data_IF_094910060327
#
_entry.id   IF_094910060327
#
_cell.length_a   1.000
_cell.length_b   1.000
_cell.length_c   1.000
_cell.angle_alpha   90.00
_cell.angle_beta   90.00
_cell.angle_gamma   90.00
#
_symmetry.space_group_name_H-M   'P 1'
#
loop_
_entity.id
_entity.type
_entity.pdbx_description
1 polymer ?
#
# COMPACT_ATOMS: atom_id res chain seq x y z
N UNK A 1 -29.14 19.45 2.07
CA UNK A 1 -27.73 19.01 1.38
C UNK A 1 -27.57 18.00 0.75
N UNK A 2 -26.71 18.06 -0.39
CA UNK A 2 -26.78 16.58 -1.21
C UNK A 2 -25.34 16.33 -0.77
N UNK A 3 -25.43 14.55 -0.43
CA UNK A 3 -24.54 14.31 -0.17
C UNK A 3 -24.28 13.08 -1.06
N UNK A 4 -22.69 12.83 -1.95
CA UNK A 4 -22.68 11.87 -2.62
C UNK A 4 -21.46 11.17 -2.15
N UNK A 5 -21.86 9.91 -1.83
CA UNK A 5 -20.81 8.91 -1.57
C UNK A 5 -19.92 8.24 -2.89
N UNK A 6 -18.64 8.40 -2.81
CA UNK A 6 -18.20 7.29 -4.04
C UNK A 6 -17.96 6.46 -3.31
N UNK A 7 -18.49 5.28 -3.48
CA UNK A 7 -18.39 3.78 -3.32
C UNK A 7 -17.63 3.29 -3.99
N UNK A 8 -16.68 2.92 -3.01
CA UNK A 8 -14.97 2.14 -3.50
C UNK A 8 -14.82 0.62 -3.30
N UNK A 9 -16.18 0.12 -2.90
CA UNK A 9 -16.05 -1.26 -2.83
C UNK A 9 -16.26 -1.92 -3.79
N UNK A 10 -15.24 -2.68 -3.99
CA UNK A 10 -15.11 -4.02 -5.81
C UNK A 10 -16.95 -5.12 -5.24
N UNK A 11 -17.27 -4.90 -4.40
CA UNK A 11 -18.56 -5.78 -3.77
C UNK A 11 -19.88 -4.73 -4.02
N UNK A 12 -19.95 -3.43 -4.20
CA UNK A 12 -20.93 -2.55 -4.77
C UNK A 12 -21.26 -2.56 -3.01
N UNK A 13 -22.47 -2.27 -3.32
CA UNK A 13 -23.61 -2.45 -1.78
C UNK A 13 -23.64 -3.53 -1.14
N UNK A 14 -23.08 -4.61 -1.26
CA UNK A 14 -22.74 -6.02 -0.25
C UNK A 14 -21.56 -5.87 0.17
N UNK A 15 -20.62 -5.23 0.18
CA UNK A 15 -19.47 -4.34 0.88
C UNK A 15 -19.62 -3.48 2.07
N UNK A 16 -18.55 -4.09 3.17
CA UNK A 16 -18.88 -4.41 4.12
C UNK A 16 -19.04 -1.98 4.50
N UNK A 17 -17.49 -1.62 3.96
CA UNK A 17 -18.02 -0.05 4.02
C UNK A 17 -19.26 0.40 3.85
N UNK A 18 -19.95 -0.25 2.72
CA UNK A 18 -21.52 0.62 2.63
C UNK A 18 -22.53 0.40 3.70
N UNK A 19 -22.26 -0.83 4.32
CA UNK A 19 -22.91 -1.16 5.87
C UNK A 19 -22.73 0.19 7.31
N UNK A 20 -21.33 0.91 7.06
CA UNK A 20 -21.10 2.41 7.61
C UNK A 20 -21.78 3.33 7.12
N UNK A 21 -21.48 3.16 5.89
CA UNK A 21 -22.54 4.61 5.13
C UNK A 21 -24.37 4.13 5.10
N UNK A 22 -24.35 3.02 5.34
CA UNK A 22 -26.18 3.40 5.40
C UNK A 22 -26.33 3.17 7.09
N UNK A 23 -25.16 3.35 7.78
CA UNK A 23 -25.52 3.09 8.91
C UNK A 23 -25.88 5.04 9.15
N UNK A 24 -24.78 5.66 8.48
CA UNK A 24 -25.11 7.32 8.33
C UNK A 24 -26.42 7.79 7.77
N UNK A 25 -26.61 7.41 6.91
CA UNK A 25 -28.01 7.95 5.93
C UNK A 25 -28.78 7.08 7.04
N UNK A 26 -29.19 6.66 7.48
CA UNK A 26 -29.85 6.10 8.79
C UNK A 26 -30.18 6.89 9.57
N UNK A 27 -28.76 7.80 10.16
CA UNK A 27 -28.88 8.61 10.87
C UNK A 27 -28.53 10.02 10.76
N UNK A 28 -28.56 10.65 9.44
CA UNK A 28 -29.20 11.46 9.50
C UNK A 28 -29.71 11.51 7.86
N UNK A 29 -30.81 11.72 8.03
CA UNK A 29 -32.03 11.38 7.57
C UNK A 29 -32.50 12.67 6.15
N UNK A 30 -32.55 13.43 7.09
CA UNK A 30 -32.74 14.97 6.37
C UNK A 30 -31.63 15.50 5.08
N UNK A 31 -30.68 14.37 5.28
CA UNK A 31 -29.64 15.05 3.82
C UNK A 31 -30.12 14.12 2.83
N UNK A 32 -30.10 14.73 1.33
CA UNK A 32 -30.38 13.56 -0.03
C UNK A 32 -28.74 12.80 0.22
N UNK A 33 -28.45 11.80 -0.14
CA UNK A 33 -27.80 11.05 0.11
C UNK A 33 -27.99 9.76 -1.31
N UNK A 34 -26.87 10.07 -2.27
CA UNK A 34 -26.72 9.87 -3.22
C UNK A 34 -25.46 8.69 -3.29
N UNK A 35 -25.71 7.18 -3.64
CA UNK A 35 -24.49 6.34 -3.14
C UNK A 35 -24.31 5.97 -4.66
N UNK A 36 -22.59 6.25 -5.41
CA UNK A 36 -21.99 5.71 -6.78
C UNK A 36 -21.23 5.03 -6.22
N UNK A 37 -21.52 3.66 -6.81
CA UNK A 37 -20.27 2.25 -6.56
C UNK A 37 -19.14 2.42 -8.20
N UNK A 38 -18.24 3.18 -7.65
CA UNK A 38 -17.42 3.56 -8.32
C UNK A 38 -16.78 2.10 -8.56
N UNK A 39 -16.40 1.04 -7.70
CA UNK A 39 -15.10 0.37 -7.61
C UNK A 39 -15.96 -0.85 -8.33
N UNK A 40 -17.27 -1.24 -8.45
CA UNK A 40 -18.13 -1.89 -9.01
C UNK A 40 -18.49 -1.95 -10.54
N UNK A 41 -18.50 -0.49 -11.03
CA UNK A 41 -18.57 -0.70 -12.24
C UNK A 41 -17.43 0.71 -12.95
N UNK A 42 -16.53 0.74 -12.49
CA UNK A 42 -15.80 1.89 -13.15
C UNK A 42 -15.21 0.98 -14.80
N UNK A 43 -15.29 -0.48 -14.91
CA UNK A 43 -15.52 -1.24 -16.15
C UNK A 43 -16.16 -0.55 -17.14
N UNK A 44 -17.43 -0.62 -16.77
CA UNK A 44 -18.38 -0.47 -17.41
C UNK A 44 -18.34 1.41 -17.67
N UNK A 45 -18.29 2.13 -17.01
CA UNK A 45 -17.71 3.28 -17.39
C UNK A 45 -16.55 4.02 -18.49
N UNK A 46 -15.52 2.95 -18.42
CA UNK A 46 -14.54 3.04 -19.36
C UNK A 46 -15.28 2.84 -20.34
N UNK A 47 -16.24 2.35 -20.79
CA UNK A 47 -16.86 1.69 -22.30
C UNK A 47 -17.72 2.70 -22.31
N UNK A 48 -18.33 3.22 -21.47
CA UNK A 48 -19.54 3.72 -22.00
C UNK A 48 -19.36 5.11 -21.36
N UNK A 49 -18.78 6.17 -21.86
CA UNK A 49 -19.01 7.63 -21.51
C UNK A 49 -20.08 8.41 -21.00
N UNK A 50 -21.55 8.37 -21.63
CA UNK A 50 -22.34 8.69 -21.19
C UNK A 50 -22.66 8.21 -19.84
N UNK A 51 -22.55 7.25 -19.39
CA UNK A 51 -22.43 6.51 -17.54
C UNK A 51 -21.63 7.54 -17.07
N UNK A 52 -20.37 7.56 -17.04
CA UNK A 52 -19.37 8.20 -16.60
C UNK A 52 -19.76 9.93 -16.32
N UNK A 53 -20.14 10.71 -17.53
CA UNK A 53 -20.38 11.71 -17.48
C UNK A 53 -21.54 12.15 -16.07
N UNK A 54 -22.66 11.16 -16.19
CA UNK A 54 -23.77 11.01 -15.68
C UNK A 54 -23.17 11.12 -13.96
N UNK A 55 -22.13 10.18 -13.63
CA UNK A 55 -21.62 10.09 -12.52
C UNK A 55 -21.16 11.20 -11.95
N UNK A 56 -20.10 12.39 -13.25
CA UNK A 56 -19.53 13.04 -13.21
C UNK A 56 -20.25 14.19 -12.46
N UNK A 57 -21.42 14.81 -13.23
CA UNK A 57 -22.65 15.76 -13.00
C UNK A 57 -23.21 15.35 -11.64
N UNK A 58 -23.50 13.99 -11.34
CA UNK A 58 -23.85 13.92 -9.65
C UNK A 58 -23.06 14.76 -8.93
N UNK A 59 -21.98 14.32 -8.95
CA UNK A 59 -20.64 15.20 -8.25
C UNK A 59 -20.84 16.32 -8.39
N UNK A 60 -20.52 17.13 -9.57
CA UNK A 60 -21.16 18.01 -9.55
C UNK A 60 -22.38 19.16 -9.20
N UNK A 61 -23.42 18.12 -9.14
CA UNK A 61 -24.59 19.04 -8.17
C UNK A 61 -24.04 18.57 -6.73
N UNK A 62 -23.34 18.12 -6.04
CA UNK A 62 -23.34 17.22 -4.93
C UNK A 62 -22.77 18.90 -3.71
N UNK A 63 -23.28 18.99 -2.50
CA UNK A 63 -22.89 20.09 -1.75
C UNK A 63 -21.45 19.74 -0.89
N UNK A 64 -21.47 18.06 -0.94
CA UNK A 64 -20.26 16.99 -0.10
C UNK A 64 -19.92 15.92 -0.41
N UNK A 65 -19.14 15.50 -0.38
CA UNK A 65 -18.22 14.27 -1.06
C UNK A 65 -17.88 13.41 0.31
N UNK A 66 -18.24 12.12 0.14
CA UNK A 66 -17.81 11.49 0.89
C UNK A 66 -17.44 10.36 0.25
N UNK A 67 -15.97 10.00 0.21
CA UNK A 67 -15.06 9.25 -0.16
C UNK A 67 -15.01 7.99 0.92
N UNK A 68 -15.95 6.49 0.44
CA UNK A 68 -15.96 5.51 1.71
C UNK A 68 -15.23 4.19 0.24
N UNK A 69 -14.42 3.76 0.73
CA UNK A 69 -13.75 2.18 0.11
C UNK A 69 -13.24 1.69 1.26
N UNK A 70 -12.84 0.26 1.21
CA UNK A 70 -12.26 -0.33 1.86
C UNK A 70 -10.42 -0.23 1.41
N UNK A 71 -9.60 -0.26 2.77
CA UNK A 71 -8.25 -0.81 2.07
C UNK A 71 -7.80 -1.76 1.95
N UNK A 72 -7.16 -1.67 0.28
CA UNK A 72 -6.55 -3.02 -0.20
C UNK A 72 -5.20 -2.84 -0.55
N UNK A 73 -4.87 -3.22 -0.19
CA UNK A 73 -3.02 -3.14 -0.49
C UNK A 73 -2.15 -2.03 0.26
N UNK A 74 -2.26 -1.09 1.52
CA UNK A 74 -1.81 -0.11 1.83
C UNK A 74 -2.57 1.65 0.89
N UNK A 75 -3.74 1.21 0.64
CA UNK A 75 -4.49 2.21 -0.39
C UNK A 75 -6.08 1.97 -0.74
N UNK A 76 -6.54 2.29 -1.82
CA UNK A 76 -7.72 2.34 -2.40
C UNK A 76 -7.84 1.20 -3.47
N UNK A 77 -9.06 0.68 -3.23
CA UNK A 77 -8.93 -0.79 -4.37
C UNK A 77 -8.41 -0.38 -5.71
N UNK A 78 -7.70 -1.00 -6.34
CA UNK A 78 -7.22 -0.13 -7.99
C UNK A 78 -8.31 -0.03 -9.10
N UNK A 79 -9.70 -0.27 -8.64
CA UNK A 79 -10.96 0.14 -9.55
C UNK A 79 -10.75 1.58 -9.09
N UNK A 80 -10.97 2.46 -8.00
CA UNK A 80 -10.90 3.11 -7.30
C UNK A 80 -10.35 3.89 -7.81
N UNK A 81 -8.44 2.99 -7.73
CA UNK A 81 -7.14 4.10 -8.46
C UNK A 81 -7.59 4.29 -10.02
N UNK A 82 -7.77 3.86 -10.46
CA UNK A 82 -8.45 3.66 -11.68
C UNK A 82 -9.76 5.50 -12.31
N UNK A 83 -10.65 4.99 -11.72
CA UNK A 83 -11.52 6.39 -11.16
C UNK A 83 -10.93 7.50 -11.17
N UNK A 84 -10.16 7.41 -10.15
CA UNK A 84 -8.98 8.70 -10.03
C UNK A 84 -8.22 9.34 -11.08
N UNK A 85 -7.82 8.08 -11.27
CA UNK A 85 -6.98 8.89 -12.41
C UNK A 85 -7.95 9.16 -13.80
N UNK A 86 -9.30 8.73 -13.93
CA UNK A 86 -9.86 9.33 -15.11
C UNK A 86 -10.21 10.43 -14.81
N UNK A 87 -10.55 10.82 -13.27
CA UNK A 87 -10.84 12.39 -13.17
C UNK A 87 -9.93 13.59 -13.72
N UNK A 88 -8.47 13.29 -13.70
CA UNK A 88 -7.22 13.96 -13.96
C UNK A 88 -7.44 14.00 -15.82
N UNK A 89 -7.24 12.66 -15.89
CA UNK A 89 -6.78 12.51 -17.31
C UNK A 89 -7.65 13.23 -18.17
N UNK A 90 -8.74 13.21 -17.61
CA UNK A 90 -10.50 14.11 -18.68
C UNK A 90 -10.01 15.61 -18.43
N UNK A 91 -9.82 15.98 -17.34
CA UNK A 91 -9.72 17.53 -16.98
C UNK A 91 -10.94 17.73 -16.53
N UNK A 92 -11.51 16.97 -15.21
CA UNK A 92 -12.66 17.24 -14.85
C UNK A 92 -12.78 17.42 -13.09
N UNK A 93 -11.24 17.76 -12.98
CA UNK A 93 -11.43 18.31 -11.27
C UNK A 93 -12.27 19.40 -11.20
N UNK A 94 -13.07 20.47 -11.86
CA UNK A 94 -13.93 21.17 -12.30
C UNK A 94 -15.09 20.95 -10.99
N UNK A 95 -15.67 19.73 -11.22
CA UNK A 95 -16.69 18.83 -10.53
C UNK A 95 -16.18 18.42 -8.86
N UNK A 96 -15.38 18.78 -8.77
CA UNK A 96 -15.01 18.45 -7.70
C UNK A 96 -14.53 19.73 -6.59
N UNK A 97 -14.16 20.88 -7.04
CA UNK A 97 -13.09 21.84 -6.75
C UNK A 97 -14.40 22.68 -5.74
N UNK A 98 -13.85 22.94 -4.57
CA UNK A 98 -14.67 23.43 -3.27
C UNK A 98 -15.78 23.21 -3.03
N UNK A 99 -16.06 22.08 -3.23
CA UNK A 99 -16.79 20.99 -2.23
C UNK A 99 -16.14 20.11 -1.24
N UNK A 100 -16.77 20.28 -0.28
CA UNK A 100 -16.27 19.64 1.38
C UNK A 100 -16.01 18.24 1.33
N UNK A 101 -14.86 17.60 1.89
CA UNK A 101 -15.13 16.16 1.52
C UNK A 101 -14.23 15.60 2.71
N UNK A 102 -14.91 14.04 3.10
CA UNK A 102 -14.44 13.40 3.83
C UNK A 102 -14.28 12.17 3.78
N UNK A 103 -13.46 11.63 4.33
CA UNK A 103 -13.00 10.09 4.33
C UNK A 103 -13.33 9.18 5.45
N UNK A 104 -13.84 8.25 4.57
CA UNK A 104 -14.61 6.69 5.45
C UNK A 104 -14.20 5.55 5.01
N UNK A 105 -12.80 5.32 5.68
CA UNK A 105 -12.71 3.03 5.20
C UNK A 105 -12.70 2.35 5.83
N UNK A 106 -12.68 1.05 5.67
CA UNK A 106 -12.75 -0.15 6.64
C UNK A 106 -11.66 -0.97 6.59
N UNK A 107 -11.50 -1.41 7.23
CA UNK A 107 -9.74 -2.16 7.44
C UNK A 107 -9.56 -3.31 8.30
N UNK A 108 -8.52 -3.62 8.74
CA UNK A 108 -7.97 -3.85 9.73
C UNK A 108 -6.99 -3.32 10.46
N UNK A 109 -7.30 -2.25 10.31
CA UNK A 109 -6.16 -0.77 10.54
C UNK A 109 -4.90 -1.82 9.72
N UNK A 110 -4.30 -2.27 8.72
CA UNK A 110 -3.67 -2.17 8.40
C UNK A 110 -3.19 -1.39 7.08
N UNK A 111 -2.61 -0.03 8.14
CA UNK A 111 -1.91 0.73 7.33
C UNK A 111 -2.80 1.28 6.14
N UNK A 112 -4.08 1.86 7.44
CA UNK A 112 -5.28 2.59 6.99
C UNK A 112 -4.51 4.13 6.49
N UNK A 113 -3.83 4.51 7.14
CA UNK A 113 -3.32 5.72 7.51
C UNK A 113 -2.42 6.22 5.84
N UNK A 114 -1.85 5.32 5.28
CA UNK A 114 -0.99 5.86 4.10
C UNK A 114 -2.39 5.79 2.75
N UNK A 115 -3.38 4.85 2.87
CA UNK A 115 -4.52 5.27 2.30
C UNK A 115 -5.38 6.73 2.57
N UNK A 116 -5.37 6.82 3.64
CA UNK A 116 -5.72 8.64 4.14
C UNK A 116 -5.29 9.39 3.56
N UNK A 117 -4.20 9.45 3.66
CA UNK A 117 -2.40 10.02 3.51
C UNK A 117 -3.19 10.32 1.86
N UNK A 118 -2.89 9.30 0.92
CA UNK A 118 -3.21 9.41 -0.16
C UNK A 118 -4.27 10.23 -0.60
N UNK A 119 -5.58 9.67 -0.31
CA UNK A 119 -7.17 10.90 -0.54
C UNK A 119 -7.13 11.98 0.06
N UNK A 120 -6.54 12.59 0.99
CA UNK A 120 -6.28 13.95 1.35
C UNK A 120 -5.53 14.54 0.70
N UNK A 121 -4.40 13.95 0.32
CA UNK A 121 -3.45 14.65 -0.66
C UNK A 121 -4.13 14.82 -2.35
N UNK A 122 -4.95 13.95 -2.92
CA UNK A 122 -6.03 13.91 -4.20
C UNK A 122 -7.49 14.69 -3.95
N UNK A 123 -7.60 14.91 -2.42
CA UNK A 123 -8.71 16.18 -2.41
C UNK A 123 -8.10 17.27 -2.34
N UNK A 124 -6.77 17.58 -1.95
CA UNK A 124 -6.10 18.77 -2.09
C UNK A 124 -5.81 19.04 -3.44
N UNK A 125 -5.59 18.35 -4.12
CA UNK A 125 -5.10 18.01 -5.75
C UNK A 125 -6.56 18.49 -6.48
N UNK A 126 -7.80 18.39 -6.12
CA UNK A 126 -8.77 18.35 -6.62
C UNK A 126 -9.22 19.85 -6.03
N UNK A 127 -8.94 20.16 -5.40
CA UNK A 127 -9.34 21.55 -4.49
C UNK A 127 -10.76 21.49 -3.71
N UNK A 128 -10.72 20.12 -2.84
CA UNK A 128 -11.84 20.12 -2.28
C UNK A 128 -11.21 20.86 -0.80
N UNK A 129 -12.59 21.03 0.03
CA UNK A 129 -12.51 21.43 1.63
C UNK A 129 -12.72 19.76 2.24
N UNK A 130 -11.22 19.69 2.92
CA UNK A 130 -11.46 18.34 3.17
C UNK A 130 -11.38 18.59 4.99
N UNK A 131 -12.50 17.52 5.49
CA UNK A 131 -12.96 17.11 6.92
C UNK A 131 -12.26 16.94 7.83
N UNK A 132 -11.24 15.33 6.78
CA UNK A 132 -10.88 14.50 8.00
C UNK A 132 -11.38 13.33 7.11
N UNK A 133 -11.04 12.19 8.40
CA UNK A 133 -11.54 11.10 8.11
C UNK A 133 -11.60 10.15 9.21
N UNK A 134 -12.35 8.45 8.47
CA UNK A 134 -13.01 7.90 10.04
C UNK A 134 -12.10 6.37 9.73
N UNK A 135 -11.55 5.80 10.51
CA UNK A 135 -10.79 4.71 10.14
C UNK A 135 -11.46 3.11 11.00
N UNK A 136 -12.08 2.66 10.15
CA UNK A 136 -13.28 1.63 11.17
C UNK A 136 -12.65 0.28 10.98
N UNK A 137 -12.57 -0.99 11.78
CA UNK A 137 -12.41 -2.19 11.25
C UNK A 137 -14.02 -2.49 11.05
N UNK A 138 -13.43 -3.90 10.63
CA UNK A 138 -14.59 -4.51 10.11
C UNK A 138 -15.82 -4.44 10.76
N UNK A 139 -15.47 -4.69 12.47
CA UNK A 139 -16.80 -4.92 13.35
C UNK A 139 -17.43 -3.83 14.47
N UNK A 140 -16.69 -2.43 14.41
CA UNK A 140 -17.38 -1.51 14.73
C UNK A 140 -18.58 -1.50 15.14
N UNK A 141 -19.11 -1.41 13.75
CA UNK A 141 -20.93 -1.09 14.27
C UNK A 141 -21.51 -2.10 15.20
N UNK A 142 -20.73 -3.38 15.16
CA UNK A 142 -21.37 -3.85 16.49
C UNK A 142 -20.91 -3.42 17.88
N UNK A 143 -20.51 -2.12 18.21
CA UNK A 143 -19.58 -1.90 19.30
C UNK A 143 -20.04 -0.35 19.49
N UNK A 144 -21.07 -0.30 20.90
CA UNK A 144 -21.25 0.88 20.98
C UNK A 144 -20.69 2.22 20.63
N UNK A 145 -19.35 2.46 21.44
CA UNK A 145 -18.82 3.24 21.63
C UNK A 145 -17.93 3.88 19.99
N UNK A 146 -17.89 2.78 18.68
CA UNK A 146 -17.80 2.93 17.62
C UNK A 146 -18.30 3.45 17.09
N UNK A 147 -19.50 3.25 17.21
CA UNK A 147 -20.83 3.94 16.42
C UNK A 147 -21.24 5.20 16.90
N UNK A 148 -20.99 5.36 17.87
CA UNK A 148 -20.87 6.91 18.93
C UNK A 148 -19.43 7.65 17.76
N UNK A 149 -18.54 7.17 17.85
CA UNK A 149 -17.40 7.44 16.92
C UNK A 149 -17.58 7.84 15.71
N UNK A 150 -18.27 6.84 14.85
CA UNK A 150 -18.59 7.62 13.48
C UNK A 150 -19.75 8.19 13.47
N UNK A 151 -20.83 8.37 14.23
CA UNK A 151 -21.96 9.60 14.60
C UNK A 151 -20.93 11.07 14.41
N UNK A 152 -20.15 11.42 15.59
CA UNK A 152 -19.16 12.13 15.58
C UNK A 152 -18.63 12.46 14.60
N UNK A 153 -18.38 11.49 14.09
CA UNK A 153 -17.43 11.71 12.11
C UNK A 153 -18.28 12.67 10.94
N UNK A 154 -19.61 12.38 11.16
CA UNK A 154 -20.58 12.12 10.23
C UNK A 154 -20.98 13.73 10.44
N UNK A 155 -21.38 13.90 12.02
CA UNK A 155 -21.86 15.04 12.50
C UNK A 155 -20.65 16.51 12.53
N UNK A 156 -19.58 16.02 12.42
CA UNK A 156 -18.41 16.99 12.39
C UNK A 156 -18.01 17.12 10.66
N UNK A 157 -18.40 16.12 9.87
CA UNK A 157 -18.27 16.93 8.18
C UNK A 157 -19.53 17.24 7.54
N UNK A 158 -20.54 17.09 8.32
CA UNK A 158 -22.02 17.74 7.92
C UNK A 158 -22.06 19.15 8.61
N UNK A 159 -21.75 19.36 9.94
CA UNK A 159 -21.34 20.56 10.53
C UNK A 159 -20.47 21.87 9.67
N UNK A 160 -19.49 20.87 8.98
CA UNK A 160 -17.97 21.70 8.32
C UNK A 160 -18.82 22.22 6.99
N UNK A 161 -19.42 21.36 6.63
CA UNK A 161 -20.23 21.46 4.89
C UNK A 161 -21.28 22.80 5.80
N UNK A 162 -21.88 22.72 6.44
CA UNK A 162 -23.52 23.95 6.83
C UNK A 162 -22.73 24.92 7.35
N UNK A 163 -21.58 25.36 7.89
CA UNK A 163 -20.90 26.56 8.50
C UNK A 163 -20.02 27.09 7.94
N UNK A 164 -20.12 25.98 6.40
CA UNK A 164 -18.46 26.74 5.51
C UNK A 164 -17.37 27.06 6.56
N UNK A 165 -16.65 26.09 7.24
CA UNK A 165 -15.78 26.13 8.11
C UNK A 165 -14.85 25.99 7.07
N UNK A 166 -13.38 26.92 7.19
CA UNK A 166 -12.23 26.55 6.13
C UNK A 166 -11.09 25.93 6.86
N UNK A 167 -10.89 25.08 5.63
CA UNK A 167 -10.03 23.61 5.80
C UNK A 167 -8.73 24.46 5.33
N UNK A 168 -7.42 23.59 6.00
CA UNK A 168 -6.20 23.72 5.92
C UNK A 168 -5.58 22.75 4.61
N UNK A 169 -4.71 23.05 3.67
CA UNK A 169 -4.01 22.43 2.12
C UNK A 169 -2.89 22.20 3.22
N UNK A 170 -2.68 20.41 2.90
CA UNK A 170 -1.95 19.98 3.92
C UNK A 170 -0.59 19.21 2.52
N UNK A 171 -1.11 19.01 1.71
CA UNK A 171 -0.08 18.15 0.24
C UNK A 171 0.05 19.49 -0.87
N UNK A 172 1.00 19.77 -1.05
CA UNK A 172 1.31 21.00 -2.00
C UNK A 172 0.89 20.16 -2.97
N UNK A 173 0.95 21.05 -4.16
CA UNK A 173 0.58 20.10 -5.81
C UNK A 173 2.20 19.53 -6.21
N UNK A 174 1.80 18.51 -6.51
CA UNK A 174 3.36 18.20 -7.06
C UNK A 174 4.20 18.77 -8.15
N UNK A 175 4.91 19.37 -7.93
CA UNK A 175 6.72 20.02 -8.98
C UNK A 175 7.00 18.73 -10.10
N UNK A 176 6.29 19.02 -10.83
CA UNK A 176 7.41 18.22 -12.50
C UNK A 176 8.33 18.71 -12.66
N UNK A 177 9.09 17.94 -13.07
CA UNK A 177 10.34 18.28 -13.41
C UNK A 177 10.04 18.02 -15.63
N UNK A 178 10.35 19.19 -16.36
CA UNK A 178 10.81 18.60 -17.73
C UNK A 178 12.03 18.27 -17.92
N UNK A 179 12.33 16.78 -18.66
CA UNK A 179 13.63 15.82 -17.95
C UNK A 179 13.44 15.44 -19.20
N UNK A 180 14.25 14.83 -20.35
CA UNK A 180 14.21 14.09 -21.57
C UNK A 180 15.90 13.46 -21.07
N UNK A 181 15.65 12.05 -20.80
CA UNK A 181 16.53 11.18 -20.48
C UNK A 181 17.24 10.96 -21.81
N UNK A 182 18.36 11.12 -21.87
CA UNK A 182 19.32 10.75 -23.25
C UNK A 182 20.78 9.26 -22.36
N UNK A 183 20.02 8.46 -22.24
CA UNK A 183 21.00 7.14 -21.60
C UNK A 183 22.20 6.87 -22.74
N UNK A 184 23.35 6.96 -21.91
CA UNK A 184 24.84 7.06 -22.20
C UNK A 184 25.16 5.51 -22.33
N UNK A 185 26.02 4.64 -22.60
CA UNK A 185 26.53 3.32 -22.84
C UNK A 185 26.79 2.45 -21.32
N UNK A 186 26.36 1.37 -21.07
CA UNK A 186 27.04 0.67 -19.84
C UNK A 186 28.53 0.63 -19.64
N UNK A 187 28.75 1.39 -18.83
CA UNK A 187 30.15 0.90 -18.16
C UNK A 187 30.94 -0.02 -17.97
N UNK A 188 30.08 -0.71 -17.29
CA UNK A 188 30.53 -2.34 -16.99
C UNK A 188 29.33 -3.19 -16.63
N UNK A 189 29.28 -4.45 -17.39
CA UNK A 189 28.65 -5.54 -16.97
C UNK A 189 28.23 -6.14 -15.85
N UNK A 190 27.61 -6.29 -15.42
CA UNK A 190 27.10 -7.38 -14.11
C UNK A 190 26.93 -8.57 -14.31
N UNK A 191 27.29 -9.42 -14.23
CA UNK A 191 27.21 -10.63 -14.14
C UNK A 191 26.73 -10.93 -13.40
N UNK A 192 24.78 -12.15 -12.80
CA UNK A 192 23.66 -12.51 -12.43
C UNK A 192 24.15 -13.60 -11.83
N UNK A 193 25.34 -14.43 -11.94
CA UNK A 193 25.86 -15.36 -11.33
C UNK A 193 24.70 -16.80 -11.32
N UNK A 194 23.97 -16.82 -12.72
CA UNK A 194 22.76 -17.74 -12.65
C UNK A 194 21.55 -17.43 -11.85
N UNK A 195 21.65 -16.27 -11.57
CA UNK A 195 20.63 -15.94 -11.07
C UNK A 195 19.59 -15.16 -11.58
N UNK A 196 18.41 -15.64 -11.55
CA UNK A 196 16.90 -14.87 -12.30
C UNK A 196 16.39 -13.66 -11.85
N UNK A 197 16.66 -12.93 -12.64
CA UNK A 197 16.31 -11.25 -12.32
C UNK A 197 15.09 -10.95 -13.47
N UNK A 198 13.80 -10.46 -12.88
CA UNK A 198 12.92 -10.05 -13.24
C UNK A 198 12.54 -8.38 -13.15
N UNK A 199 11.94 -7.94 -14.11
CA UNK A 199 11.76 -6.67 -14.78
C UNK A 199 10.45 -6.22 -14.22
N UNK A 200 9.85 -6.24 -13.64
CA UNK A 200 8.10 -5.59 -13.98
C UNK A 200 7.83 -4.34 -14.09
N UNK A 201 6.67 -4.23 -15.54
CA UNK A 201 6.72 -2.67 -15.60
C UNK A 201 5.48 -2.04 -15.66
N UNK A 202 4.84 -0.97 -16.38
CA UNK A 202 3.05 -0.87 -16.70
C UNK A 202 3.67 0.32 -18.20
N UNK A 203 5.51 -0.27 -18.87
CA UNK A 203 5.44 0.53 -19.53
C UNK A 203 4.45 0.78 -21.07
N UNK A 204 4.11 2.40 -21.20
CA UNK A 204 3.00 2.27 -22.14
C UNK A 204 3.79 3.18 -23.37
N UNK A 205 5.15 3.82 -23.30
CA UNK A 205 5.96 4.07 -24.65
C UNK A 205 7.26 3.80 -24.16
N UNK A 206 8.13 2.76 -25.17
CA UNK A 206 9.86 2.52 -24.64
C UNK A 206 10.90 4.11 -24.81
N UNK A 207 9.91 5.13 -25.80
CA UNK A 207 10.82 6.41 -25.82
C UNK A 207 10.44 7.48 -24.48
N UNK A 208 9.58 6.86 -23.65
CA UNK A 208 9.81 7.40 -22.58
C UNK A 208 10.86 7.46 -21.60
N UNK A 209 10.86 8.19 -20.85
CA UNK A 209 11.88 8.41 -19.75
C UNK A 209 12.21 7.01 -19.05
N UNK A 210 11.20 6.81 -18.25
CA UNK A 210 11.17 5.23 -17.88
C UNK A 210 11.76 3.93 -18.83
N UNK A 211 11.29 4.00 -20.01
CA UNK A 211 11.76 3.29 -21.33
C UNK A 211 13.06 3.25 -21.56
N UNK A 212 13.79 4.35 -21.32
CA UNK A 212 14.88 4.90 -21.43
C UNK A 212 15.73 4.01 -20.06
N UNK A 213 15.09 4.09 -18.94
CA UNK A 213 15.69 3.65 -17.36
C UNK A 213 15.78 2.66 -17.65
N UNK A 214 15.03 1.70 -18.32
CA UNK A 214 14.32 0.34 -17.91
C UNK A 214 15.32 -0.25 -18.82
N UNK A 215 15.38 -0.19 -20.51
CA UNK A 215 16.68 -0.02 -21.23
C UNK A 215 18.47 -0.20 -20.47
N UNK A 216 18.51 0.71 -19.78
CA UNK A 216 19.85 0.93 -19.65
C UNK A 216 20.12 0.17 -18.45
N UNK A 217 19.33 0.15 -17.53
CA UNK A 217 19.72 -0.71 -16.32
C UNK A 217 19.58 -2.45 -17.13
N UNK A 218 19.06 -2.63 -18.01
CA UNK A 218 18.81 -4.13 -18.76
C UNK A 218 20.36 -4.26 -19.20
N UNK A 219 20.62 -3.18 -20.07
CA UNK A 219 22.12 -3.15 -20.41
C UNK A 219 23.37 -3.48 -19.69
N UNK A 220 23.19 -3.11 -18.29
CA UNK A 220 24.12 -3.26 -17.57
C UNK A 220 24.57 -3.97 -16.78
N UNK A 221 23.57 -5.43 -17.53
CA UNK A 221 23.89 -7.09 -16.84
C UNK A 221 24.35 -8.36 -18.58
N UNK A 222 25.49 -9.09 -17.98
CA UNK A 222 25.79 -9.71 -19.63
C UNK A 222 24.82 -10.44 -19.74
N UNK A 223 23.64 -10.74 -19.50
CA UNK A 223 22.27 -11.52 -20.06
C UNK A 223 21.20 -10.27 -19.78
N UNK A 224 20.43 -10.37 -20.28
CA UNK A 224 19.55 -9.26 -20.55
C UNK A 224 18.51 -9.61 -19.29
N UNK A 225 18.46 -9.04 -18.55
CA UNK A 225 16.90 -9.21 -17.60
C UNK A 225 15.78 -9.49 -18.25
N UNK A 226 14.97 -10.62 -17.65
CA UNK A 226 13.35 -10.40 -18.46
C UNK A 226 12.84 -9.74 -17.65
N UNK A 227 11.50 -9.25 -18.61
CA UNK A 227 10.85 -7.89 -18.44
C UNK A 227 9.58 -8.24 -18.96
N UNK A 228 8.75 -8.04 -17.68
CA UNK A 228 7.33 -8.25 -17.41
C UNK A 228 6.38 -7.08 -17.64
N UNK A 229 6.06 -6.70 -18.98
CA UNK A 229 5.03 -5.75 -18.58
C UNK A 229 3.75 -6.07 -18.35
N UNK A 230 2.94 -5.55 -17.39
CA UNK A 230 1.62 -5.60 -16.84
C UNK A 230 0.86 -5.86 -18.06
N UNK A 231 1.22 -4.64 -19.07
CA UNK A 231 -0.12 -4.02 -20.27
C UNK A 231 -0.08 -5.38 -21.50
N UNK A 232 0.80 -6.47 -21.32
CA UNK A 232 1.11 -7.40 -22.42
C UNK A 232 0.29 -8.86 -21.19
N UNK A 233 0.28 -8.78 -20.12
CA UNK A 233 -0.45 -9.57 -19.36
C UNK A 233 -1.87 -9.86 -19.12
N UNK A 234 -2.63 -11.20 -19.22
CA UNK A 234 -4.23 -10.78 -19.62
C UNK A 234 -4.60 -10.89 -17.99
N UNK A 235 -5.21 -9.60 -17.58
CA UNK A 235 -5.06 -8.98 -16.56
C UNK A 235 -6.70 -8.69 -16.44
N UNK A 236 -7.94 -9.63 -16.01
CA UNK A 236 -9.20 -9.18 -16.59
C UNK A 236 -10.09 -8.35 -15.51
N UNK A 237 -9.20 -8.01 -14.35
CA UNK A 237 -9.71 -6.77 -13.54
C UNK A 237 -9.12 -6.66 -12.31
N UNK A 238 -9.69 -5.99 -11.04
CA UNK A 238 -8.94 -5.55 -9.93
C UNK A 238 -9.41 -6.67 -8.88
N UNK A 239 -8.90 -6.90 -7.86
CA UNK A 239 -9.21 -7.87 -6.86
C UNK A 239 -11.02 -7.35 -6.40
N UNK A 240 -11.99 -8.92 -6.37
CA UNK A 240 -13.60 -8.13 -6.14
C UNK A 240 -13.74 -8.80 -5.01
N UNK A 241 -12.49 -8.76 -3.80
CA UNK A 241 -12.74 -9.18 -2.34
C UNK A 241 -13.62 -10.46 -1.85
N UNK A 242 -13.52 -11.42 -2.91
CA UNK A 242 -14.44 -12.44 -2.74
C UNK A 242 -13.87 -13.51 -1.55
N UNK A 243 -12.85 -13.18 -1.04
CA UNK A 243 -12.05 -13.82 -0.27
C UNK A 243 -11.74 -15.45 -0.40
N UNK A 244 -12.64 -16.38 -1.20
CA UNK A 244 -11.75 -17.51 -2.07
C UNK A 244 -10.61 -17.86 -1.65
N UNK A 245 -9.55 -17.08 -1.94
CA UNK A 245 -8.24 -16.91 -2.19
C UNK A 245 -7.83 -17.57 -0.73
N UNK A 246 -8.80 -17.54 0.44
CA UNK A 246 -8.05 -17.90 1.93
C UNK A 246 -7.70 -19.17 1.98
N UNK A 247 -8.76 -20.12 1.28
CA UNK A 247 -9.14 -21.26 1.34
C UNK A 247 -7.25 -22.25 1.04
N UNK A 248 -6.70 -22.08 0.13
CA UNK A 248 -5.74 -22.56 -0.68
C UNK A 248 -4.83 -21.83 -1.79
N UNK A 249 -5.03 -20.25 -1.96
CA UNK A 249 -4.12 -19.66 -2.39
C UNK A 249 -4.34 -19.44 -3.92
N UNK A 250 -5.62 -19.53 -4.22
CA UNK A 250 -6.20 -20.30 -5.64
C UNK A 250 -7.40 -18.77 -6.04
N UNK A 251 -6.66 -18.14 -6.47
CA UNK A 251 -7.71 -16.27 -7.19
C UNK A 251 -8.98 -16.99 -8.22
N UNK A 252 -9.89 -16.63 -7.69
CA UNK A 252 -11.34 -16.59 -8.92
C UNK A 252 -11.46 -16.42 -10.23
N UNK A 253 -9.97 -15.55 -10.65
CA UNK A 253 -9.79 -15.13 -11.58
C UNK A 253 -8.90 -15.96 -12.27
N UNK A 254 -9.61 -16.76 -13.49
CA UNK A 254 -9.30 -17.24 -14.74
C UNK A 254 -8.20 -16.92 -15.73
N UNK A 255 -7.44 -15.52 -15.81
CA UNK A 255 -6.64 -14.60 -16.55
C UNK A 255 -5.21 -15.54 -16.25
N UNK A 256 -4.26 -14.71 -16.84
CA UNK A 256 -2.96 -14.63 -16.87
C UNK A 256 -2.24 -14.68 -15.80
N UNK A 257 -2.77 -13.66 -14.78
CA UNK A 257 -2.06 -13.08 -13.90
C UNK A 257 -1.38 -13.73 -12.61
N UNK A 258 -2.23 -15.05 -12.78
CA UNK A 258 -1.89 -15.92 -11.38
C UNK A 258 -0.79 -16.52 -12.18
N UNK A 259 -0.09 -17.25 -13.44
CA UNK A 259 0.77 -18.18 -14.17
C UNK A 259 1.93 -16.95 -14.06
N UNK A 260 1.27 -15.33 -14.65
CA UNK A 260 2.65 -14.78 -14.22
C UNK A 260 3.59 -14.51 -13.50
N UNK A 261 2.99 -14.03 -12.33
CA UNK A 261 2.91 -14.11 -11.00
C UNK A 261 3.61 -15.27 -10.35
N UNK A 262 3.41 -16.39 -9.71
CA UNK A 262 3.75 -17.85 -9.64
C UNK A 262 5.16 -18.08 -10.65
N UNK A 263 4.95 -18.18 -11.96
CA UNK A 263 5.80 -18.93 -12.65
C UNK A 263 7.13 -17.67 -12.84
N UNK A 264 6.68 -16.85 -12.87
CA UNK A 264 7.78 -14.92 -12.89
C UNK A 264 8.57 -15.03 -11.93
N UNK A 265 7.55 -14.18 -10.87
CA UNK A 265 8.09 -13.55 -9.87
C UNK A 265 8.77 -14.52 -8.86
N UNK A 266 7.55 -15.70 -8.41
CA UNK A 266 8.03 -15.86 -6.98
C UNK A 266 9.32 -16.91 -7.35
N UNK A 267 9.62 -17.17 -9.13
CA UNK A 267 10.58 -18.30 -8.97
C UNK A 267 11.85 -17.22 -9.37
N UNK A 268 11.36 -15.82 -9.62
CA UNK A 268 12.56 -15.11 -9.85
C UNK A 268 13.96 -14.85 -8.51
N UNK A 269 15.23 -14.58 -8.56
CA UNK A 269 15.76 -14.37 -7.16
C UNK A 269 15.70 -13.02 -6.91
N UNK A 270 16.07 -12.09 -8.14
CA UNK A 270 15.68 -10.70 -8.09
C UNK A 270 14.58 -9.99 -8.94
N UNK A 271 13.82 -9.01 -7.95
CA UNK A 271 12.73 -8.48 -8.27
C UNK A 271 13.09 -6.60 -8.97
N UNK A 272 12.78 -6.02 -9.90
CA UNK A 272 13.10 -4.90 -10.05
C UNK A 272 11.51 -4.16 -10.74
N UNK A 273 10.78 -3.35 -9.90
CA UNK A 273 9.57 -2.59 -10.00
C UNK A 273 9.72 -1.25 -10.45
N UNK A 274 9.39 -0.86 -11.83
CA UNK A 274 9.56 0.28 -13.09
C UNK A 274 8.44 0.87 -12.89
N UNK A 275 8.37 2.50 -12.26
CA UNK A 275 6.81 2.90 -12.77
C UNK A 275 7.40 3.91 -12.85
N UNK A 276 6.14 4.93 -13.82
CA UNK A 276 5.78 6.08 -13.50
C UNK A 276 4.92 6.47 -12.15
N UNK A 277 5.20 7.78 -11.64
CA UNK A 277 4.35 8.98 -10.96
C UNK A 277 2.88 8.48 -11.79
N UNK A 278 1.92 8.43 -10.97
CA UNK A 278 0.60 8.56 -11.81
C UNK A 278 -0.12 9.45 -10.73
N UNK A 279 -0.70 10.66 -10.54
CA UNK A 279 -1.18 11.95 -9.36
C UNK A 279 -0.49 11.45 -8.27
N UNK A 280 -0.50 10.35 -7.27
CA UNK A 280 0.53 10.93 -6.00
C UNK A 280 0.71 9.60 -5.92
N UNK A 281 0.73 8.12 -6.66
CA UNK A 281 1.20 7.10 -7.05
C UNK A 281 1.62 6.68 -8.05
N UNK A 282 1.72 5.10 -7.75
CA UNK A 282 1.80 4.47 -9.46
C UNK A 282 0.52 4.68 -10.18
N UNK A 283 0.67 3.76 -11.34
CA UNK A 283 -0.42 3.76 -12.01
C UNK A 283 -2.03 2.58 -11.25
N UNK A 284 -3.04 2.66 -11.78
CA UNK A 284 -3.60 1.97 -11.47
C UNK A 284 -3.43 0.35 -11.82
N UNK A 285 -3.09 -0.07 -12.91
CA UNK A 285 -2.43 -0.84 -13.29
C UNK A 285 -1.39 -1.91 -12.11
N UNK A 286 -0.54 -1.00 -11.80
CA UNK A 286 0.35 -1.19 -10.59
C UNK A 286 -0.53 -1.36 -9.38
N UNK A 287 -1.44 -0.80 -8.77
CA UNK A 287 -2.43 -0.84 -8.20
C UNK A 287 -3.27 -2.00 -8.16
N UNK A 288 -3.75 -2.58 -9.07
CA UNK A 288 -4.46 -3.67 -9.79
C UNK A 288 -3.45 -4.76 -9.23
N UNK A 289 -1.99 -4.96 -9.58
CA UNK A 289 -1.09 -5.51 -9.88
C UNK A 289 -1.37 -6.07 -8.16
N UNK A 290 -1.12 -5.27 -7.22
CA UNK A 290 -1.10 -5.27 -5.88
C UNK A 290 -2.04 -5.76 -5.77
N UNK A 291 -3.00 -5.68 -5.14
CA UNK A 291 -4.39 -5.99 -4.95
C UNK A 291 -4.91 -7.40 -5.35
N UNK A 292 -4.31 -7.74 -6.65
CA UNK A 292 -4.34 -9.24 -7.37
C UNK A 292 -2.97 -10.04 -6.43
N UNK A 293 -2.38 -9.87 -6.71
CA UNK A 293 -1.13 -10.45 -5.50
C UNK A 293 -1.73 -11.19 -4.47
N UNK A 294 -2.74 -10.24 -3.48
CA UNK A 294 -3.74 -10.73 -2.61
C UNK A 294 -4.23 -12.30 -2.65
N UNK A 295 -4.09 -12.97 -3.40
CA UNK A 295 -4.57 -14.58 -3.43
C UNK A 295 -3.45 -15.11 -2.64
N UNK A 296 -1.95 -14.55 -2.34
CA UNK A 296 -1.00 -15.32 -1.18
C UNK A 296 -1.49 -14.86 -0.27
N UNK A 297 -2.74 -13.69 0.23
CA UNK A 297 -3.31 -13.55 1.54
C UNK A 297 -2.41 -12.81 2.18
N UNK A 298 -1.95 -13.03 3.76
CA UNK A 298 -0.97 -12.50 4.87
C UNK A 298 0.11 -13.52 4.35
N UNK A 299 0.36 -14.28 3.57
CA UNK A 299 1.76 -15.03 3.54
C UNK A 299 2.85 -14.65 2.76
N UNK A 300 4.27 -13.79 3.00
CA UNK A 300 5.44 -13.36 2.01
C UNK A 300 5.26 -15.02 0.92
N UNK A 301 5.29 -13.51 -0.61
CA UNK A 301 5.57 -14.91 -1.44
C UNK A 301 7.13 -14.43 -2.21
N UNK A 302 8.32 -13.69 -1.50
CA UNK A 302 9.05 -13.20 -1.36
C UNK A 302 10.23 -13.22 -0.73
N UNK A 303 10.14 -14.26 0.61
CA UNK A 303 11.39 -14.52 1.50
C UNK A 303 12.70 -14.39 0.75
N UNK A 304 13.85 -13.78 1.18
CA UNK A 304 15.12 -13.71 0.45
C UNK A 304 14.73 -12.63 -0.40
N UNK A 305 14.51 -12.81 -1.30
CA UNK A 305 14.25 -11.79 -2.36
C UNK A 305 14.98 -10.90 -2.44
N UNK A 306 15.61 -9.95 -3.31
CA UNK A 306 15.95 -8.52 -3.50
C UNK A 306 15.32 -7.83 -4.52
N UNK A 307 14.67 -6.81 -3.58
CA UNK A 307 13.85 -5.38 -4.33
C UNK A 307 14.28 -4.16 -5.18
N UNK A 308 14.62 -4.15 -6.44
CA UNK A 308 15.24 -2.86 -6.93
C UNK A 308 13.92 -2.06 -7.07
N UNK A 309 13.89 -0.71 -7.47
CA UNK A 309 12.84 0.12 -7.87
C UNK A 309 13.20 1.30 -8.84
N UNK A 310 12.82 1.44 -10.05
CA UNK A 310 12.83 2.40 -10.96
C UNK A 310 11.97 2.97 -11.17
N UNK A 311 11.55 4.68 -10.51
CA UNK A 311 10.11 5.20 -10.07
C UNK A 311 10.99 6.60 -11.50
N UNK A 312 9.89 6.86 -12.43
CA UNK A 312 9.89 7.77 -13.01
C UNK A 312 9.06 9.16 -12.71
N UNK A 313 8.88 10.51 -12.41
CA UNK A 313 8.17 11.67 -11.58
C UNK A 313 8.99 12.05 -9.99
N UNK A 314 8.00 12.74 -9.80
CA UNK A 314 8.23 13.24 -8.52
C UNK A 314 8.47 12.16 -7.11
N UNK A 315 9.03 11.44 -7.33
CA UNK A 315 9.15 10.50 -6.34
C UNK A 315 9.61 10.91 -4.41
N UNK A 316 10.53 11.65 -4.99
CA UNK A 316 11.15 12.34 -3.56
C UNK A 316 9.69 13.23 -3.22
N UNK A 317 8.84 13.56 -3.49
CA UNK A 317 8.01 14.79 -3.39
C UNK A 317 6.58 13.26 -2.41
N UNK A 318 7.06 12.02 -2.68
CA UNK A 318 6.01 11.38 -2.09
C UNK A 318 6.43 10.14 -1.30
N UNK A 319 6.31 10.80 0.16
CA UNK A 319 7.03 9.91 1.33
C UNK A 319 5.62 8.88 1.38
N UNK A 320 4.61 8.86 1.05
CA UNK A 320 3.41 8.07 1.22
C UNK A 320 3.91 6.60 0.28
N UNK A 321 4.18 7.15 -1.04
CA UNK A 321 4.74 5.62 -1.51
C UNK A 321 5.89 5.23 -1.21
N UNK A 322 6.82 6.05 -0.67
CA UNK A 322 8.47 5.24 -0.73
C UNK A 322 7.76 4.17 1.24
N UNK A 323 7.47 5.02 1.69
CA UNK A 323 6.48 4.05 2.79
C UNK A 323 6.11 2.75 2.40
N UNK A 324 5.06 3.22 1.37
CA UNK A 324 4.69 1.59 0.73
C UNK A 324 5.59 0.97 0.14
N UNK A 325 6.39 1.33 -0.46
CA UNK A 325 7.19 0.13 -1.19
C UNK A 325 7.85 -0.67 -0.29
N UNK A 326 8.61 0.10 0.70
CA UNK A 326 9.63 -0.07 1.59
C UNK A 326 8.89 -1.16 2.47
N UNK A 327 7.80 -0.73 3.06
CA UNK A 327 6.40 -1.54 3.87
C UNK A 327 6.10 -3.07 2.99
N UNK A 328 5.57 -2.85 1.67
CA UNK A 328 5.45 -4.15 0.52
C UNK A 328 6.52 -5.10 1.20
N UNK A 329 7.86 -4.64 0.62
CA UNK A 329 8.97 -5.51 0.77
C UNK A 329 9.89 -5.87 1.88
N UNK A 330 9.38 -5.43 3.05
CA UNK A 330 9.77 -5.98 4.09
C UNK A 330 8.81 -7.03 4.94
N UNK A 331 7.57 -6.96 4.16
CA UNK A 331 6.37 -7.71 4.86
C UNK A 331 6.68 -8.83 4.12
N UNK A 332 7.20 -9.15 2.61
CA UNK A 332 7.27 -9.81 1.92
C UNK A 332 8.59 -10.41 2.56
N UNK A 333 9.07 -10.13 3.75
CA UNK A 333 10.41 -10.87 3.89
C UNK A 333 11.63 -10.76 3.06
N UNK A 334 10.99 -9.73 2.17
CA UNK A 334 12.07 -9.23 1.33
C UNK A 334 13.11 -8.47 1.22
N UNK A 335 14.24 -8.13 0.75
CA UNK A 335 14.76 -7.01 1.07
C UNK A 335 14.83 -5.56 0.13
N UNK A 336 15.22 -4.07 0.60
CA UNK A 336 14.77 -3.54 -0.36
C UNK A 336 16.01 -3.31 -0.63
N UNK A 337 16.77 -3.63 -1.89
CA UNK A 337 17.97 -3.25 -2.17
C UNK A 337 18.35 -1.73 -2.95
N UNK A 338 17.38 -0.80 -3.20
CA UNK A 338 17.85 0.55 -3.78
C UNK A 338 16.45 1.15 -4.25
N UNK A 339 16.19 2.08 -4.87
CA UNK A 339 15.60 3.42 -5.47
C UNK A 339 16.20 4.23 -6.42
N UNK A 340 15.90 4.16 -7.59
CA UNK A 340 16.68 5.68 -8.49
C UNK A 340 14.91 6.47 -9.45
N UNK A 341 15.18 7.42 -9.42
CA UNK A 341 14.48 7.90 -9.85
C UNK A 341 14.92 9.23 -10.86
N UNK A 342 14.49 9.29 -12.05
CA UNK A 342 14.97 10.59 -12.50
C UNK A 342 14.62 12.60 -11.94
N UNK A 343 13.87 12.31 -11.15
CA UNK A 343 13.58 13.96 -10.22
C UNK A 343 14.29 14.53 -10.75
N UNK A 344 15.73 13.88 -10.36
CA UNK A 344 17.02 15.08 -9.89
C UNK A 344 18.17 14.96 -10.84
N UNK A 345 19.49 15.65 -11.10
CA UNK A 345 20.25 15.03 -11.58
C UNK A 345 20.21 14.90 -13.27
N UNK A 346 21.11 14.85 -13.88
CA UNK A 346 21.28 14.62 -15.01
C UNK A 346 21.11 13.07 -15.74
N UNK A 347 21.11 12.97 -17.38
CA UNK A 347 21.98 11.70 -17.81
C UNK A 347 22.39 11.11 -16.94
N UNK A 348 24.41 11.82 -16.78
CA UNK A 348 24.75 10.72 -16.67
C UNK A 348 24.94 10.33 -15.32
N UNK A 349 24.49 10.77 -14.50
CA UNK A 349 24.20 10.76 -12.58
C UNK A 349 23.18 10.00 -12.92
N UNK A 350 22.11 10.13 -13.77
CA UNK A 350 20.84 8.87 -13.66
C UNK A 350 21.33 7.69 -14.25
N UNK A 351 22.34 7.51 -15.04
CA UNK A 351 23.38 6.20 -15.74
C UNK A 351 24.29 5.73 -14.77
N UNK A 352 24.74 6.42 -13.80
CA UNK A 352 25.50 6.32 -12.55
C UNK A 352 24.77 5.23 -11.31
N UNK A 353 23.78 6.07 -11.41
CA UNK A 353 22.73 5.58 -10.35
C UNK A 353 21.73 3.89 -10.51
N UNK A 354 21.44 4.02 -11.84
CA UNK A 354 20.96 2.73 -12.74
C UNK A 354 21.83 1.41 -12.97
N UNK A 355 23.14 2.10 -12.91
CA UNK A 355 24.60 0.85 -12.47
C UNK A 355 24.64 0.65 -11.20
N UNK A 356 24.99 1.52 -10.46
CA UNK A 356 25.08 1.22 -8.94
C UNK A 356 23.58 0.16 -8.35
N UNK A 357 22.31 0.52 -8.86
CA UNK A 357 21.08 -0.21 -8.89
C UNK A 357 21.82 -1.65 -9.08
N UNK A 358 22.29 -2.18 -10.08
CA UNK A 358 22.12 -2.98 -11.03
C UNK A 358 23.70 -4.25 -9.99
N UNK A 359 24.87 -3.28 -9.80
CA UNK A 359 25.60 -4.03 -9.11
C UNK A 359 25.11 -4.36 -7.62
N UNK A 360 24.07 -3.52 -7.30
CA UNK A 360 23.68 -3.46 -5.81
C UNK A 360 22.90 -4.39 -5.25
N UNK A 361 21.69 -4.80 -6.80
CA UNK A 361 21.01 -5.86 -6.45
C UNK A 361 21.92 -7.54 -6.33
N UNK A 362 22.57 -7.86 -7.42
CA UNK A 362 23.83 -8.67 -7.05
C UNK A 362 24.37 -9.11 -5.84
N UNK A 363 25.07 -8.29 -5.73
CA UNK A 363 26.11 -8.03 -4.29
C UNK A 363 24.80 -8.64 -3.30
N UNK A 364 23.96 -7.69 -3.32
CA UNK A 364 23.17 -8.23 -1.92
C UNK A 364 22.41 -9.68 -1.60
N UNK A 365 22.02 -10.31 -3.01
CA UNK A 365 21.74 -11.64 -3.47
C UNK A 365 22.79 -12.67 -3.12
N UNK A 366 23.95 -12.40 -3.99
CA UNK A 366 25.37 -13.10 -3.18
C UNK A 366 25.66 -13.27 -1.72
N UNK A 367 25.49 -12.23 -1.41
CA UNK A 367 25.80 -11.74 0.21
C UNK A 367 24.61 -13.12 1.14
N UNK A 368 23.44 -13.02 0.44
CA UNK A 368 22.35 -13.54 1.26
C UNK A 368 21.67 -12.72 1.84
N UNK A 369 21.46 -11.20 1.71
CA UNK A 369 21.74 -9.88 2.76
C UNK A 369 20.12 -9.77 2.64
N UNK A 370 19.78 -9.51 4.09
CA UNK A 370 18.03 -9.07 4.50
C UNK A 370 18.11 -7.93 5.08
N UNK A 371 17.72 -7.00 4.99
CA UNK A 371 18.14 -5.68 5.72
C UNK A 371 17.17 -6.07 7.29
N UNK A 372 17.27 -5.33 8.00
CA UNK A 372 16.70 -6.04 9.71
C UNK A 372 15.38 -4.90 9.42
N UNK A 373 14.53 -5.99 10.04
CA UNK A 373 12.80 -5.05 10.05
C UNK A 373 12.47 -3.51 10.77
N UNK A 374 12.01 -2.87 9.77
CA UNK A 374 12.12 -1.73 10.72
C UNK A 374 10.37 -1.98 11.10
N UNK A 375 10.08 -0.58 11.91
CA UNK A 375 8.69 -0.83 12.78
C UNK A 375 7.53 -1.24 11.78
N UNK A 376 7.68 -0.82 10.12
CA UNK A 376 6.84 -1.02 9.22
C UNK A 376 6.25 -2.73 9.01
N UNK A 377 7.52 -3.27 9.29
CA UNK A 377 6.91 -5.06 9.13
C UNK A 377 7.12 -5.13 10.60
N UNK A 378 7.38 -4.48 11.45
CA UNK A 378 7.39 -5.41 12.71
C UNK A 378 5.61 -4.90 13.36
N UNK A 379 5.27 -4.09 13.22
CA UNK A 379 3.60 -3.29 13.50
C UNK A 379 2.92 -4.62 12.65
N UNK A 380 3.32 -4.61 11.26
CA UNK A 380 2.25 -4.93 10.26
C UNK A 380 2.02 -6.70 10.71
N UNK A 381 3.50 -7.08 10.66
CA UNK A 381 3.46 -9.14 11.13
C UNK A 381 2.86 -8.88 12.49
N UNK A 382 2.72 -8.11 13.54
CA UNK A 382 2.04 -8.33 14.82
C UNK A 382 0.57 -7.86 14.57
N UNK A 383 0.06 -7.18 13.77
CA UNK A 383 -1.12 -7.15 13.81
C UNK A 383 -1.79 -8.71 12.39
N UNK A 384 -1.17 -8.80 11.25
CA UNK A 384 -1.41 -10.14 10.95
C UNK A 384 -1.20 -11.24 11.09
N UNK A 385 -0.36 -11.69 12.48
CA UNK A 385 -0.43 -12.65 13.33
C UNK A 385 -1.80 -12.92 14.60
N UNK A 386 -2.17 -11.33 14.80
CA UNK A 386 -3.10 -11.74 15.89
C UNK A 386 -4.23 -11.79 15.32
N UNK A 387 -4.87 -11.43 13.71
CA UNK A 387 -5.78 -11.35 13.11
C UNK A 387 -5.42 -12.88 12.29
N UNK A 388 -4.95 -13.64 11.84
CA UNK A 388 -4.72 -14.34 11.16
C UNK A 388 -5.20 -15.97 12.67
N UNK A 389 -4.59 -15.48 13.33
CA UNK A 389 -4.69 -16.63 14.74
C UNK A 389 -6.25 -16.22 15.19
N UNK A 390 -7.02 -15.37 15.29
CA UNK A 390 -8.16 -14.52 15.82
C UNK A 390 -9.39 -14.99 14.95
N UNK A 391 -9.60 -13.84 14.50
CA UNK A 391 -11.12 -13.88 13.42
C UNK A 391 -10.98 -14.19 12.18
N UNK A 392 -9.35 -14.44 11.61
CA UNK A 392 -8.99 -14.68 10.61
C UNK A 392 -8.77 -16.25 10.25
N UNK A 393 -8.38 -16.34 11.30
CA UNK A 393 -8.36 -18.26 11.37
C UNK A 393 -8.78 -19.35 10.10
N UNK A 394 -10.46 -19.06 10.21
CA UNK A 394 -11.38 -20.32 9.64
C UNK A 394 -11.86 -19.62 8.08
N UNK A 395 -11.83 -18.11 7.65
CA UNK A 395 -11.50 -17.52 6.62
C UNK A 395 -10.35 -17.42 5.67
N UNK A 396 -9.35 -17.61 6.40
CA UNK A 396 -7.37 -17.74 5.54
C UNK A 396 -7.28 -19.58 6.70
N UNK A 397 -7.88 -20.02 6.17
CA UNK A 397 -6.46 -21.37 6.93
C UNK A 397 -5.68 -21.62 6.04
N UNK A 398 -4.98 -21.26 4.56
CA UNK A 398 -4.14 -21.41 4.62
C UNK A 398 -3.14 -20.67 5.11
N UNK A 399 -3.31 -19.48 5.46
CA UNK A 399 -2.36 -18.33 5.99
C UNK A 399 -2.55 -19.19 7.91
N UNK A 400 -3.40 -19.45 7.91
CA UNK A 400 -3.16 -20.23 9.54
C UNK A 400 -2.54 -21.69 9.49
N UNK A 401 -2.09 -22.46 8.25
CA UNK A 401 -1.34 -23.51 7.82
C UNK A 401 0.33 -22.66 7.94
N UNK A 402 0.45 -21.88 7.11
CA UNK A 402 1.13 -21.52 7.07
C UNK A 402 2.03 -20.96 7.90
N UNK A 403 1.55 -20.15 8.49
CA UNK A 403 2.17 -19.46 10.24
C UNK A 403 2.52 -20.71 11.52
N UNK A 404 1.43 -21.86 11.45
CA UNK A 404 2.23 -22.68 11.95
C UNK A 404 3.50 -23.66 11.52
N UNK A 405 3.43 -23.55 10.49
CA UNK A 405 4.80 -24.19 9.64
C UNK A 405 5.94 -23.91 9.81
N UNK A 406 6.18 -22.20 9.82
CA UNK A 406 6.94 -21.38 9.63
C UNK A 406 7.43 -20.84 10.77
N UNK A 407 6.31 -20.50 11.97
CA UNK A 407 6.61 -20.18 13.31
C UNK A 407 6.18 -18.51 13.50
N UNK A 408 5.53 -18.17 12.40
CA UNK A 408 5.30 -16.70 12.26
C UNK A 408 4.53 -16.40 13.82
N UNK A 409 3.41 -17.33 14.92
CA UNK A 409 2.86 -17.72 15.47
C UNK A 409 4.10 -16.74 17.19
N UNK A 410 4.44 -15.82 16.99
CA UNK A 410 5.93 -15.30 17.85
C UNK A 410 4.97 -14.44 19.43
N UNK A 411 4.07 -15.02 19.89
CA UNK A 411 3.66 -14.63 21.01
C UNK A 411 4.13 -14.31 22.39
N UNK A 412 4.40 -13.33 22.54
CA UNK A 412 5.29 -13.05 23.78
C UNK A 412 4.71 -14.05 24.96
N UNK A 413 3.67 -14.24 25.38
CA UNK A 413 2.87 -15.09 25.95
C UNK A 413 3.59 -16.81 25.88
N UNK A 414 4.20 -17.06 25.00
CA UNK A 414 5.05 -18.45 24.95
C UNK A 414 6.10 -18.38 25.10
N UNK A 415 7.04 -17.19 25.13
CA UNK A 415 8.15 -16.74 25.97
C UNK A 415 8.31 -17.29 27.38
N UNK A 416 8.72 -18.68 27.63
CA UNK A 416 8.54 -19.14 29.28
C UNK A 416 9.88 -18.30 29.85
N UNK A 417 10.83 -17.95 29.13
CA UNK A 417 11.93 -17.57 29.86
C UNK A 417 11.63 -16.37 30.17
N UNK A 418 10.90 -15.16 29.47
CA UNK A 418 10.90 -14.03 29.97
C UNK A 418 9.60 -14.15 31.21
N UNK A 419 8.98 -14.98 30.97
CA UNK A 419 7.58 -15.25 31.83
C UNK A 419 8.50 -15.64 33.39
N UNK A 420 8.80 -16.17 33.56
CA UNK A 420 9.87 -16.95 34.57
C UNK A 420 10.57 -15.30 35.24
N UNK A 421 11.33 -14.89 33.95
CA UNK A 421 12.16 -13.24 34.58
C UNK A 421 11.18 -11.96 35.15
N UNK A 422 10.20 -12.33 34.32
CA UNK A 422 9.31 -11.38 34.80
C UNK A 422 8.58 -11.70 36.55
N UNK A 423 7.97 -12.78 36.48
CA UNK A 423 7.34 -12.87 37.96
C UNK A 423 8.75 -12.82 38.98
N UNK A 424 9.76 -12.92 38.52
CA UNK A 424 11.17 -12.98 39.61
C UNK A 424 11.24 -11.51 39.57
N UNK A 425 11.00 -10.75 38.41
CA UNK A 425 11.68 -9.37 38.72
C UNK A 425 10.66 -8.42 38.84
N UNK A 426 9.36 -7.98 38.50
CA UNK A 426 8.17 -7.49 38.45
C UNK A 426 7.90 -6.94 40.04
N UNK A 427 7.85 -8.01 41.59
CA UNK A 427 7.70 -7.61 42.71
C UNK A 427 8.74 -6.91 43.24
N UNK A 428 9.83 -6.83 42.80
CA UNK A 428 10.97 -5.83 43.06
C UNK A 428 10.78 -4.46 42.93
N UNK A 429 10.07 -4.48 42.06
CA UNK A 429 9.19 -2.98 41.11
C UNK A 429 8.61 -2.24 41.94
N UNK A 430 8.17 -2.95 42.94
CA UNK A 430 7.00 -2.01 44.27
C UNK A 430 7.94 -1.43 44.92
N UNK A 431 9.20 -1.65 45.47
CA UNK A 431 10.39 -1.32 46.41
C UNK A 431 10.79 -0.12 45.50
N UNK A 432 10.98 0.57 46.04
CA UNK A 432 11.97 2.56 45.28
C UNK A 432 13.10 1.50 45.15
N UNK A 433 13.82 1.29 46.50
CA UNK A 433 15.20 0.93 46.72
C UNK A 433 15.74 -0.20 45.60
N UNK A 434 14.62 -1.19 46.27
CA UNK A 434 15.05 -2.30 45.04
C UNK A 434 14.90 -2.28 43.35
N UNK A 435 13.51 -1.29 43.24
CA UNK A 435 13.90 -0.87 41.41
C UNK A 435 15.05 0.19 41.55
N UNK A 436 15.88 0.38 41.89
CA UNK A 436 17.02 1.21 41.09
C UNK A 436 18.11 0.11 41.52
N UNK A 437 18.39 -0.83 42.32
CA UNK A 437 19.37 -2.01 42.12
C UNK A 437 18.96 -2.78 41.10
N UNK A 438 17.41 -3.35 40.84
CA UNK A 438 17.15 -4.21 39.97
C UNK A 438 17.56 -3.75 38.54
N UNK A 439 16.91 -2.31 38.40
CA UNK A 439 17.19 -1.80 36.63
C UNK A 439 19.29 -1.61 36.45
N UNK A 440 19.61 -0.81 37.51
CA UNK A 440 21.39 -1.19 37.41
C UNK A 440 21.58 -2.42 37.20
N UNK A 441 21.67 -3.34 37.80
CA UNK A 441 22.32 -4.80 37.64
C UNK A 441 21.13 -5.61 36.24
N UNK A 442 19.84 -5.38 35.54
CA UNK A 442 20.03 -5.80 34.62
C UNK A 442 20.49 -5.20 33.29
N UNK A 443 21.24 -3.99 33.26
CA UNK A 443 21.84 -3.00 32.39
C UNK A 443 23.31 -3.21 32.54
N UNK A 444 23.50 -4.03 34.05
CA UNK A 444 25.19 -4.97 33.79
C UNK A 444 25.34 -5.25 33.38
N UNK A 445 24.54 -6.99 33.73
CA UNK A 445 24.45 -7.89 32.80
C UNK A 445 23.95 -8.38 31.52
N UNK A 446 22.80 -7.19 30.96
CA UNK A 446 22.91 -7.48 29.70
C UNK A 446 24.38 -6.82 28.92
N UNK A 447 25.06 -5.72 29.31
CA UNK A 447 25.91 -4.92 28.95
C UNK A 447 27.00 -6.68 29.36
N UNK A 448 27.23 -6.82 29.91
CA UNK A 448 28.29 -8.22 29.88
C UNK A 448 28.03 -8.91 29.07
N UNK A 449 26.80 -9.70 28.81
CA UNK A 449 26.56 -10.50 27.83
C UNK A 449 26.65 -9.95 26.61
N UNK A 450 26.82 -9.16 25.98
CA UNK A 450 26.94 -8.56 25.17
C UNK A 450 28.16 -8.15 24.62
N UNK A 451 29.12 -7.92 25.83
CA UNK A 451 30.72 -7.63 25.74
C UNK A 451 30.85 -9.21 25.63
N UNK A 452 30.90 -10.02 26.41
CA UNK A 452 30.91 -11.62 26.13
C UNK A 452 30.72 -12.02 24.64
N UNK A 453 29.99 -11.51 23.96
CA UNK A 453 29.57 -11.93 22.38
C UNK A 453 30.06 -11.06 21.67
N UNK A 454 31.00 -10.07 21.66
CA UNK A 454 31.77 -9.17 21.21
C UNK A 454 33.31 -9.38 21.80
N UNK A 455 33.26 -10.25 22.31
CA UNK A 455 34.70 -10.93 22.66
C UNK A 455 35.48 -9.77 23.95
N UNK A 456 35.17 -8.73 24.47
CA UNK A 456 35.31 -7.66 25.72
C UNK A 456 34.95 -8.49 26.88
#
# INVERSE_FOLDING_TARGET
MKIVVLGGSPKGENGLTHLYVRFLRARFPHHDWTVLEVSATITAWEIDESNFSKCIDTVREADGILWAFPVYFYLVPGQYKRFIELIFERGLEDAFRGRYAAVLTTSIHFFDHTAHNYLHAICDDLGLSYCGFHSAAMDDLLRENERERLLDFGQNFLSALERQIPTSRTYPALSERVFHYQPGPASERVDTQGKRLVIVTDLENEESTLGGMIRRFGEAFSAAPEVVNLRAVDIAGGCVGCVQCGYDNICVYRDGFREMFSGKLQTADIIVFAGSIRDRYLSSLWKIFFDRSFFNNHVPAFAGKQFGFIISGPFAQQANLRQILQAYTEIQQANPAGYVTDEFGDSAELDALLQNLAEEVVRLDSAGSVRTPTYLSIGGKKLFRDVVWGQFRHVFPADHRHYQRHGLYDFPQKNYGMRVMNGILYPFTRSRAMRMKTIDKLQELRKKQILEIIGE
#
